data_IF_082139871497
#
_entry.id   IF_082139871497
#
_cell.length_a   1.000
_cell.length_b   1.000
_cell.length_c   1.000
_cell.angle_alpha   90.00
_cell.angle_beta   90.00
_cell.angle_gamma   90.00
#
_symmetry.space_group_name_H-M   'P 1'
#
loop_
_entity.id
_entity.type
_entity.pdbx_description
1 polymer ?
#
# COMPACT_ATOMS: atom_id res chain seq x y z
N UNK A 1 -4.57 17.30 -11.13
CA UNK A 1 -5.16 16.39 -11.58
C UNK A 1 -4.48 15.24 -10.75
N UNK A 2 -4.64 14.32 -9.73
CA UNK A 2 -4.00 13.28 -9.15
C UNK A 2 -4.61 12.39 -10.45
N UNK A 3 -3.06 11.63 -11.05
CA UNK A 3 -3.32 10.92 -11.88
C UNK A 3 -3.99 9.22 -11.05
N UNK A 4 -4.35 8.32 -11.78
CA UNK A 4 -4.54 7.34 -11.12
C UNK A 4 -2.56 6.53 -10.82
N UNK A 5 -1.87 6.80 -11.77
CA UNK A 5 -0.61 6.09 -12.07
C UNK A 5 0.15 6.42 -11.13
N UNK A 6 0.19 8.14 -10.70
CA UNK A 6 0.91 8.78 -9.29
C UNK A 6 0.75 8.05 -8.01
N UNK A 7 -0.88 7.85 -7.92
CA UNK A 7 -1.38 7.09 -6.69
C UNK A 7 -0.86 5.82 -6.49
N UNK A 8 -0.76 5.01 -7.99
CA UNK A 8 0.01 3.53 -7.07
C UNK A 8 1.53 3.58 -7.67
N UNK A 9 2.72 4.59 -8.30
CA UNK A 9 3.73 4.25 -7.59
C UNK A 9 3.97 4.66 -6.25
N UNK A 10 3.19 6.09 -5.70
CA UNK A 10 3.23 5.88 -4.05
C UNK A 10 3.31 4.96 -3.39
N UNK A 11 1.93 4.12 -3.52
CA UNK A 11 1.91 2.78 -2.83
C UNK A 11 3.05 2.19 -2.73
N UNK A 12 3.54 2.14 -3.97
CA UNK A 12 4.68 1.27 -4.53
C UNK A 12 5.70 1.54 -3.16
N UNK A 13 6.10 2.81 -3.32
CA UNK A 13 7.54 3.32 -2.94
C UNK A 13 7.19 3.14 -0.81
N UNK A 14 5.76 3.25 -0.42
CA UNK A 14 5.57 2.91 0.95
C UNK A 14 5.77 2.16 1.58
N UNK A 15 5.08 0.70 0.18
CA UNK A 15 4.90 -0.57 0.66
C UNK A 15 6.12 -1.33 0.30
N UNK A 16 7.12 -0.86 -0.38
CA UNK A 16 8.33 -1.64 -0.41
C UNK A 16 9.01 -2.25 0.59
N UNK A 17 8.76 -1.65 1.83
CA UNK A 17 9.62 -2.33 3.21
C UNK A 17 9.02 -2.93 4.12
N UNK A 18 7.03 -3.20 3.81
CA UNK A 18 6.14 -3.86 4.62
C UNK A 18 6.39 -5.38 4.79
N UNK A 19 7.21 -6.04 6.19
CA UNK A 19 7.19 -7.59 6.58
C UNK A 19 6.40 -7.99 6.92
N UNK A 20 6.12 -9.14 6.34
CA UNK A 20 5.04 -10.35 7.00
C UNK A 20 5.40 -10.62 8.26
N UNK A 21 4.49 -9.97 9.31
CA UNK A 21 5.32 -10.68 11.08
C UNK A 21 4.59 -12.68 11.12
N UNK A 22 4.13 -12.84 9.93
CA UNK A 22 3.88 -14.29 10.46
C UNK A 22 5.32 -15.42 9.97
N UNK A 23 6.10 -14.81 8.72
CA UNK A 23 6.92 -15.73 7.36
C UNK A 23 8.21 -14.87 7.92
N UNK A 24 8.29 -13.21 8.09
CA UNK A 24 9.36 -12.18 7.62
C UNK A 24 9.96 -12.35 5.83
N UNK A 25 8.56 -12.85 5.68
CA UNK A 25 8.80 -12.32 3.96
C UNK A 25 8.51 -10.91 3.79
N UNK A 26 8.91 -10.07 3.06
CA UNK A 26 8.10 -9.48 2.26
C UNK A 26 6.52 -9.39 2.03
N UNK A 27 6.03 -8.26 1.88
CA UNK A 27 4.47 -7.95 1.41
C UNK A 27 4.16 -7.28 0.35
N UNK A 28 3.02 -8.09 -0.54
CA UNK A 28 2.85 -6.67 -1.56
C UNK A 28 1.62 -6.51 -1.62
N UNK A 29 1.44 -5.03 -2.35
CA UNK A 29 0.00 -4.90 -2.34
C UNK A 29 -0.44 -5.43 -3.42
N UNK A 30 -1.94 -5.82 -2.99
CA UNK A 30 -2.90 -6.85 -3.83
C UNK A 30 -3.72 -5.75 -4.27
N UNK A 31 -4.27 -5.05 -3.48
CA UNK A 31 -5.22 -4.23 -3.80
C UNK A 31 -5.39 -2.78 -3.31
N UNK A 32 -5.76 -1.88 -4.25
CA UNK A 32 -6.51 -0.58 -3.75
C UNK A 32 -7.31 -0.44 -3.33
N UNK A 33 -7.90 -0.46 -2.21
CA UNK A 33 -9.16 -0.21 -1.92
C UNK A 33 -10.09 1.00 -1.49
N UNK A 34 -9.51 2.12 -2.05
CA UNK A 34 -9.88 3.24 -1.88
C UNK A 34 -8.71 3.99 -2.14
N UNK A 35 -8.87 5.15 -3.09
CA UNK A 35 -7.96 6.72 -3.29
C UNK A 35 -9.00 7.69 -3.10
N UNK A 36 -8.43 8.90 -2.22
CA UNK A 36 -8.46 9.92 -2.13
C UNK A 36 -7.82 11.02 -2.37
N UNK A 37 -8.12 12.35 -2.13
CA UNK A 37 -7.03 13.20 -2.46
C UNK A 37 -5.88 13.64 -1.10
N UNK A 38 -6.79 13.05 -0.14
CA UNK A 38 -5.90 13.02 1.24
C UNK A 38 -5.12 11.59 1.81
N UNK A 39 -5.67 10.49 1.60
CA UNK A 39 -5.46 9.26 1.84
C UNK A 39 -5.77 7.75 0.58
N UNK A 40 -4.47 7.04 0.98
CA UNK A 40 -4.84 5.49 -0.20
C UNK A 40 -5.17 4.22 0.84
N UNK A 41 -6.09 3.94 0.84
CA UNK A 41 -6.34 2.53 1.38
C UNK A 41 -6.23 1.02 0.71
N UNK A 42 -5.29 0.77 1.22
CA UNK A 42 -4.70 -0.54 0.36
C UNK A 42 -4.65 -1.95 1.05
N UNK A 43 -4.66 -3.22 0.65
CA UNK A 43 -4.53 -4.40 1.51
C UNK A 43 -3.21 -4.78 0.80
N UNK A 44 -2.58 -5.20 1.67
CA UNK A 44 -1.14 -5.93 1.50
C UNK A 44 -1.26 -7.41 2.18
N UNK A 45 -0.97 -8.25 0.96
CA UNK A 45 -0.70 -9.18 1.06
C UNK A 45 0.70 -10.31 1.30
N UNK A 46 0.75 -11.28 2.00
CA UNK A 46 2.34 -11.76 1.95
C UNK A 46 1.74 -13.26 1.17
N UNK A 47 2.69 -13.11 0.03
CA UNK A 47 2.55 -14.62 -0.84
C UNK A 47 2.37 -16.07 -0.30
N UNK A 48 3.47 -15.92 1.05
CA UNK A 48 3.92 -17.36 1.23
C UNK A 48 2.35 -17.90 2.01
N UNK A 49 2.47 -16.66 3.03
CA UNK A 49 1.29 -17.26 3.97
C UNK A 49 0.02 -16.92 4.17
N UNK A 50 -0.08 -16.32 3.02
CA UNK A 50 -1.62 -15.89 2.78
C UNK A 50 -2.61 -14.61 3.92
N UNK A 51 -1.08 -14.14 4.65
CA UNK A 51 -1.66 -13.20 5.92
C UNK A 51 -1.95 -11.60 4.92
N UNK A 52 -3.27 -11.18 5.21
CA UNK A 52 -3.32 -9.94 4.58
C UNK A 52 -3.54 -8.98 5.65
N UNK A 53 -2.93 -7.52 5.41
CA UNK A 53 -3.04 -6.20 6.07
C UNK A 53 -3.31 -4.65 5.29
N UNK A 54 -4.72 -4.26 5.93
CA UNK A 54 -4.77 -3.38 5.46
C UNK A 54 -3.56 -1.96 5.97
N UNK A 55 -3.47 -1.31 4.97
CA UNK A 55 -2.27 -0.02 5.04
C UNK A 55 -3.30 1.34 4.67
N UNK A 56 -3.14 2.06 5.39
CA UNK A 56 -3.37 3.43 5.08
C UNK A 56 -2.07 4.28 5.05
N UNK A 57 -2.20 5.22 3.71
CA UNK A 57 -1.00 6.20 3.38
C UNK A 57 -1.95 7.42 3.13
N UNK A 58 -1.46 8.14 4.08
CA UNK A 58 -1.34 10.07 3.96
C UNK A 58 -0.95 10.15 2.96
N UNK A 59 -1.54 10.52 2.13
CA UNK A 59 -1.04 11.73 1.13
C UNK A 59 -0.08 12.94 1.29
N UNK A 60 0.80 13.36 1.45
CA UNK A 60 1.67 13.99 2.05
C UNK A 60 0.87 15.64 1.44
N UNK A 61 0.05 16.84 1.56
CA UNK A 61 0.01 17.62 1.33
C UNK A 61 1.55 18.74 1.21
N UNK A 62 2.06 18.44 0.10
CA UNK A 62 3.03 19.34 -0.43
C UNK A 62 2.18 20.44 -0.39
N UNK A 63 2.25 21.43 0.18
CA UNK A 63 1.79 22.87 -0.03
C UNK A 63 2.01 23.96 -0.70
#
# INVERSE_FOLDING_TARGET
MVTNVESYLEVIDQTDHHVCRKCSTLMSPRRIIFISEVKIDILLECGDCGMALPLMIDKLQTP
#
